data_IF_861974483698
#
_entry.id   IF_861974483698
#
_cell.length_a   1.000
_cell.length_b   1.000
_cell.length_c   1.000
_cell.angle_alpha   90.00
_cell.angle_beta   90.00
_cell.angle_gamma   90.00
#
_symmetry.space_group_name_H-M   'P 1'
#
loop_
_entity.id
_entity.type
_entity.pdbx_description
1 polymer ?
#
# COMPACT_ATOMS: atom_id res chain seq x y z
N UNK A 1 34.35 6.72 16.17
CA UNK A 1 32.43 7.30 16.68
C UNK A 1 31.60 7.69 15.17
N UNK A 2 31.96 7.79 14.24
CA UNK A 2 31.41 8.78 13.18
C UNK A 2 31.64 6.49 12.14
N UNK A 3 32.25 5.73 12.45
CA UNK A 3 31.92 4.75 11.14
C UNK A 3 31.15 3.89 11.71
N UNK A 4 30.65 3.74 13.14
CA UNK A 4 29.77 2.41 13.64
C UNK A 4 27.90 2.80 13.15
N UNK A 5 28.03 4.18 12.69
CA UNK A 5 26.54 5.18 12.42
C UNK A 5 26.20 4.77 10.76
N UNK A 6 27.21 4.33 9.85
CA UNK A 6 27.06 4.60 8.78
C UNK A 6 26.39 2.81 8.20
N UNK A 7 27.02 2.19 9.28
CA UNK A 7 26.82 0.28 8.75
C UNK A 7 25.01 -0.29 9.40
N UNK A 8 24.74 0.85 10.42
CA UNK A 8 23.21 0.59 10.97
C UNK A 8 22.40 1.27 9.96
N UNK A 9 22.84 2.19 8.73
CA UNK A 9 21.45 2.27 8.03
C UNK A 9 21.28 1.95 6.83
N UNK A 10 22.56 0.78 6.51
CA UNK A 10 22.05 -0.29 5.09
C UNK A 10 21.16 -1.34 5.36
N UNK A 11 20.43 -1.50 6.62
CA UNK A 11 19.91 -2.38 6.94
C UNK A 11 18.31 -1.62 6.70
N UNK A 12 18.25 -0.28 7.19
CA UNK A 12 16.96 1.05 6.88
C UNK A 12 17.34 1.50 5.42
N UNK A 13 17.54 0.67 4.61
CA UNK A 13 17.00 0.80 2.76
C UNK A 13 15.62 0.31 3.27
N UNK A 14 14.42 1.22 3.69
CA UNK A 14 12.90 0.95 3.70
C UNK A 14 12.97 1.26 2.30
N UNK A 15 12.57 0.17 1.64
CA UNK A 15 12.01 -0.11 0.22
C UNK A 15 10.74 0.28 0.08
N UNK A 16 10.74 2.09 0.14
CA UNK A 16 9.79 2.54 -0.13
C UNK A 16 9.10 2.33 -1.88
N UNK A 17 8.47 1.75 -2.08
CA UNK A 17 8.36 1.66 -3.60
C UNK A 17 6.74 2.16 -3.40
N UNK A 18 6.27 2.40 -4.99
CA UNK A 18 5.13 2.44 -5.31
C UNK A 18 4.32 1.59 -4.70
N UNK A 19 2.47 2.07 -4.42
CA UNK A 19 1.82 1.24 -4.39
C UNK A 19 1.02 1.03 -5.58
N UNK A 20 0.16 -0.23 -6.17
CA UNK A 20 -0.35 0.09 -7.08
C UNK A 20 -1.78 -0.54 -6.53
N UNK A 21 -2.93 0.32 -6.39
CA UNK A 21 -4.07 0.14 -5.86
C UNK A 21 -5.12 -0.23 -7.12
N UNK A 22 -6.35 -0.72 -6.73
CA UNK A 22 -7.34 -0.73 -7.52
C UNK A 22 -8.01 -1.40 -7.07
N UNK A 23 -9.67 -1.16 -7.35
CA UNK A 23 -10.98 -1.84 -6.88
C UNK A 23 -11.32 -2.57 -7.85
N UNK A 24 -11.46 -4.25 -7.10
CA UNK A 24 -12.49 -4.94 -8.11
C UNK A 24 -13.78 -5.75 -7.32
N UNK A 25 -14.41 -6.31 -8.18
CA UNK A 25 -15.65 -6.51 -7.67
C UNK A 25 -16.45 -7.82 -7.56
N UNK A 26 -16.71 -8.45 -6.22
CA UNK A 26 -17.34 -9.99 -6.34
C UNK A 26 -19.30 -9.49 -6.52
N UNK A 27 -19.71 -9.45 -7.50
CA UNK A 27 -21.11 -8.83 -7.13
C UNK A 27 -21.34 -7.75 -6.78
N UNK A 28 -21.57 -7.24 -6.11
CA UNK A 28 -22.25 -5.73 -5.24
C UNK A 28 -21.17 -5.35 -4.32
N UNK A 29 -20.54 -6.31 -4.04
CA UNK A 29 -19.33 -6.09 -3.14
C UNK A 29 -17.79 -5.49 -3.93
N UNK A 30 -17.46 -4.74 -3.37
CA UNK A 30 -16.53 -3.85 -4.37
C UNK A 30 -15.26 -4.63 -3.00
N UNK A 31 -14.06 -5.09 -3.28
CA UNK A 31 -12.95 -5.63 -2.97
C UNK A 31 -11.77 -4.28 -3.41
N UNK A 32 -10.82 -3.90 -1.98
CA UNK A 32 -9.79 -3.09 -2.22
C UNK A 32 -8.72 -4.81 -2.52
N UNK A 33 -7.87 -3.81 -3.14
CA UNK A 33 -6.36 -4.67 -3.62
C UNK A 33 -5.29 -3.21 -2.78
N UNK A 34 -4.35 -3.72 -3.20
CA UNK A 34 -2.80 -3.01 -2.82
C UNK A 34 -1.95 -3.99 -3.39
N UNK A 35 -0.77 -4.26 -4.04
CA UNK A 35 0.04 -4.91 -4.85
C UNK A 35 1.26 -3.85 -4.74
N UNK A 36 2.47 -4.61 -4.06
CA UNK A 36 3.76 -4.21 -4.60
C UNK A 36 3.98 -4.78 -6.25
N UNK A 37 4.93 -3.69 -7.30
CA UNK A 37 4.81 -3.40 -8.54
C UNK A 37 5.77 -4.41 -8.71
N UNK A 38 6.99 -4.87 -7.82
CA UNK A 38 8.36 -5.15 -8.66
C UNK A 38 8.13 -6.78 -8.03
N UNK A 39 7.74 -7.45 -7.38
CA UNK A 39 7.85 -8.65 -6.40
C UNK A 39 6.20 -9.21 -7.15
N UNK A 40 5.41 -8.29 -7.54
CA UNK A 40 3.62 -8.65 -7.51
C UNK A 40 3.09 -9.51 -6.22
N UNK A 41 3.63 -9.03 -5.23
CA UNK A 41 3.15 -9.18 -3.66
C UNK A 41 1.70 -8.51 -3.17
N UNK A 42 0.92 -9.50 -2.94
CA UNK A 42 -0.38 -8.74 -2.48
C UNK A 42 0.21 -8.05 -0.97
N UNK A 43 0.02 -6.59 -0.62
CA UNK A 43 0.19 -6.14 0.22
C UNK A 43 -1.11 -6.48 1.34
N UNK A 44 -1.89 -5.95 0.88
CA UNK A 44 -3.21 -6.63 1.32
C UNK A 44 -4.85 -6.55 0.73
N UNK A 45 -5.88 -7.41 0.60
CA UNK A 45 -6.66 -7.52 -0.13
C UNK A 45 -7.72 -7.59 0.74
N UNK A 46 -8.91 -7.02 0.86
CA UNK A 46 -9.95 -7.07 1.59
C UNK A 46 -11.56 -6.69 0.70
N UNK A 47 -12.63 -7.50 1.60
CA UNK A 47 -13.57 -6.74 1.24
C UNK A 47 -14.20 -5.59 1.52
N UNK A 48 -14.71 -4.55 1.19
CA UNK A 48 -14.84 -3.55 1.74
C UNK A 48 -16.41 -3.44 1.33
N UNK A 49 -17.19 -2.39 2.40
CA UNK A 49 -18.51 -1.63 2.21
C UNK A 49 -18.66 -1.17 1.20
N UNK A 50 -17.48 0.06 0.84
CA UNK A 50 -17.70 1.08 0.19
C UNK A 50 -16.31 1.19 -0.70
N UNK A 51 -16.53 2.62 -1.75
CA UNK A 51 -15.26 2.61 -2.50
C UNK A 51 -14.68 4.25 -2.10
N UNK A 52 -15.05 4.73 -0.52
CA UNK A 52 -14.73 5.86 -0.62
C UNK A 52 -13.37 6.45 0.33
N UNK A 53 -12.68 7.75 0.17
CA UNK A 53 -11.36 7.67 0.44
C UNK A 53 -11.34 7.50 1.98
N UNK A 54 -12.17 7.40 2.96
CA UNK A 54 -11.80 6.81 4.18
C UNK A 54 -11.94 5.27 4.29
N UNK A 55 -12.69 4.43 3.18
CA UNK A 55 -11.84 3.14 2.98
C UNK A 55 -10.72 2.95 2.50
N UNK A 56 -10.31 3.20 1.92
CA UNK A 56 -8.99 3.37 1.02
C UNK A 56 -7.93 3.37 1.97
N UNK A 57 -7.96 4.69 2.86
CA UNK A 57 -7.39 5.29 3.83
C UNK A 57 -6.67 4.12 4.93
N UNK A 58 -8.01 3.54 5.21
CA UNK A 58 -7.75 2.34 6.26
C UNK A 58 -7.39 1.33 5.62
N UNK A 59 -7.37 0.92 4.74
CA UNK A 59 -6.87 0.11 3.88
C UNK A 59 -5.43 0.10 4.35
N UNK A 60 -4.93 1.30 3.91
CA UNK A 60 -3.07 1.72 3.50
C UNK A 60 -2.92 2.03 5.25
N UNK A 61 -3.51 2.74 5.53
CA UNK A 61 -2.88 2.33 7.86
C UNK A 61 -2.70 1.11 7.60
N UNK A 62 -3.18 0.16 7.71
CA UNK A 62 -3.42 -1.48 7.72
C UNK A 62 -1.81 -1.90 6.92
N UNK A 63 -1.46 -1.54 6.20
CA UNK A 63 -0.25 -1.67 5.17
C UNK A 63 0.63 -1.21 6.11
N UNK A 64 0.95 -0.22 6.45
CA UNK A 64 1.75 0.60 6.90
C UNK A 64 1.81 0.00 8.58
N UNK A 65 0.86 -0.38 9.46
CA UNK A 65 1.12 -1.38 10.52
C UNK A 65 1.77 -2.44 10.37
N UNK A 66 2.07 -3.49 8.73
CA UNK A 66 2.70 -4.19 8.75
C UNK A 66 4.31 -3.74 8.20
N UNK A 67 4.67 -2.29 8.49
CA UNK A 67 5.95 -1.88 8.05
C UNK A 67 6.02 -1.87 6.54
N UNK A 68 5.32 -1.58 6.05
CA UNK A 68 5.03 -1.45 4.31
C UNK A 68 4.67 -0.33 4.06
N UNK A 69 5.51 0.20 3.27
CA UNK A 69 5.27 2.36 3.57
C UNK A 69 5.69 2.45 1.72
N UNK A 70 4.59 3.35 1.25
CA UNK A 70 4.55 3.35 -0.13
C UNK A 70 5.80 5.41 -0.19
N UNK A 71 5.93 5.32 -1.59
CA UNK A 71 6.54 6.82 -2.09
C UNK A 71 5.43 7.54 -2.71
N UNK A 72 4.46 6.51 -3.17
CA UNK A 72 3.06 6.92 -4.01
C UNK A 72 2.52 6.11 -4.68
N UNK A 73 1.34 6.56 -5.12
CA UNK A 73 0.04 5.85 -5.33
C UNK A 73 -0.12 5.85 -6.96
N UNK A 74 -0.09 4.69 -7.58
CA UNK A 74 -0.37 3.83 -8.63
C UNK A 74 -1.76 3.69 -8.83
N UNK A 75 -2.73 4.23 -9.14
CA UNK A 75 -4.11 3.55 -9.26
C UNK A 75 -4.61 3.99 -10.79
N UNK A 76 -6.40 3.79 -10.52
CA UNK A 76 -7.06 4.27 -11.76
C UNK A 76 -7.24 5.74 -11.30
N UNK A 77 -8.10 6.11 -12.07
CA UNK A 77 -9.00 7.61 -11.80
C UNK A 77 -10.26 7.05 -10.75
N UNK A 78 -10.61 6.28 -10.38
CA UNK A 78 -11.42 5.64 -9.25
C UNK A 78 -11.48 6.93 -8.44
N UNK A 79 -12.98 7.20 -7.66
CA UNK A 79 -13.04 8.55 -7.01
C UNK A 79 -12.64 8.38 -5.80
N UNK A 80 -12.18 7.20 -5.08
CA UNK A 80 -11.97 6.92 -4.22
C UNK A 80 -10.72 6.79 -3.69
N UNK A 81 -9.80 6.98 -5.21
CA UNK A 81 -8.15 6.78 -4.99
C UNK A 81 -7.54 8.62 -5.12
N UNK A 82 -8.84 9.41 -5.87
CA UNK A 82 -8.21 10.55 -6.04
C UNK A 82 -8.70 11.94 -5.44
#
# INVERSE_FOLDING_TARGET
IEILWKENIQHLKRRRNHFISDEIFAGSMPILITIEPKSTAILRIEIAENRKSESWKNHWVEIEKNYFYTLGLVSDRGKGLC
#
